data_IF_495190769087
#
_entry.id   IF_495190769087
#
_cell.length_a   1.000
_cell.length_b   1.000
_cell.length_c   1.000
_cell.angle_alpha   90.00
_cell.angle_beta   90.00
_cell.angle_gamma   90.00
#
_symmetry.space_group_name_H-M   'P 1'
#
loop_
_entity.id
_entity.type
_entity.pdbx_description
1 polymer ?
#
# COMPACT_ATOMS: atom_id res chain seq x y z
N UNK A 1 10.69 -30.10 -18.67
CA UNK A 1 10.13 -29.92 -17.66
C UNK A 1 9.22 -28.95 -17.97
N UNK A 2 8.08 -28.31 -17.92
CA UNK A 2 7.59 -27.04 -18.41
C UNK A 2 7.41 -26.43 -17.34
N UNK A 3 8.01 -24.93 -17.38
CA UNK A 3 7.08 -23.86 -16.31
C UNK A 3 6.16 -24.16 -15.82
N UNK A 4 5.82 -24.38 -14.35
CA UNK A 4 5.01 -24.37 -12.91
C UNK A 4 4.20 -23.38 -13.67
N UNK A 5 2.53 -23.52 -13.70
CA UNK A 5 1.73 -22.57 -13.95
C UNK A 5 1.37 -21.17 -12.59
N UNK A 6 1.55 -20.55 -12.58
CA UNK A 6 1.45 -19.44 -11.48
C UNK A 6 -0.13 -18.99 -11.47
N UNK A 7 -0.80 -19.77 -10.39
CA UNK A 7 -2.00 -19.52 -9.97
C UNK A 7 -2.36 -18.17 -9.36
N UNK A 8 -3.14 -17.29 -10.45
CA UNK A 8 -3.36 -15.71 -9.91
C UNK A 8 -4.48 -16.16 -9.34
N UNK A 9 -4.64 -15.81 -7.99
CA UNK A 9 -6.07 -15.40 -7.45
C UNK A 9 -6.65 -14.15 -7.22
N UNK A 10 -7.57 -13.74 -7.07
CA UNK A 10 -8.32 -12.55 -6.85
C UNK A 10 -9.14 -12.45 -6.03
N UNK A 11 -9.01 -11.51 -4.88
CA UNK A 11 -9.67 -11.20 -3.54
C UNK A 11 -9.97 -9.71 -3.62
N UNK A 12 -10.88 -9.75 -3.17
CA UNK A 12 -11.84 -8.18 -2.56
C UNK A 12 -11.08 -7.81 -1.63
N UNK A 13 -10.73 -6.72 -1.38
CA UNK A 13 -9.92 -5.63 -0.61
C UNK A 13 -10.88 -4.53 -0.01
N UNK A 14 -10.98 -4.02 0.98
CA UNK A 14 -11.49 -2.80 1.59
C UNK A 14 -10.62 -1.66 1.21
N UNK A 15 -10.40 -0.95 0.62
CA UNK A 15 -9.22 0.53 -0.06
C UNK A 15 -9.49 1.60 0.79
N UNK A 16 -10.44 1.33 1.95
CA UNK A 16 -10.60 2.78 2.89
C UNK A 16 -8.94 3.04 3.66
N UNK A 17 -8.56 4.56 4.14
CA UNK A 17 -7.46 4.79 4.15
C UNK A 17 -6.22 4.63 3.38
N UNK A 18 -6.19 3.56 2.45
CA UNK A 18 -5.33 3.62 1.62
C UNK A 18 -4.55 5.12 1.04
N UNK A 19 -3.02 5.01 1.05
CA UNK A 19 -2.55 6.05 0.89
C UNK A 19 -2.17 6.92 2.22
N UNK A 20 -2.94 6.33 3.10
CA UNK A 20 -3.17 7.41 4.03
C UNK A 20 -2.33 7.05 5.45
N UNK A 21 -2.01 5.47 5.34
CA UNK A 21 -1.04 4.79 6.28
C UNK A 21 0.10 4.52 5.15
N UNK A 22 1.03 4.62 6.15
CA UNK A 22 2.40 4.36 6.19
C UNK A 22 2.64 2.76 5.90
N UNK A 23 3.31 2.27 4.46
CA UNK A 23 3.42 0.54 4.28
C UNK A 23 4.32 -0.02 5.62
N UNK A 24 5.18 0.92 5.85
CA UNK A 24 6.08 0.94 6.49
C UNK A 24 5.87 0.29 8.20
N UNK A 25 5.32 1.62 8.89
CA UNK A 25 5.21 1.60 10.14
C UNK A 25 3.71 1.59 10.26
N UNK A 26 2.80 1.67 9.95
CA UNK A 26 1.05 2.27 10.07
C UNK A 26 1.05 3.04 10.57
N UNK A 27 2.07 3.92 10.99
CA UNK A 27 1.55 5.70 11.42
C UNK A 27 0.63 6.28 10.14
N UNK A 28 -0.24 7.05 10.63
CA UNK A 28 -1.41 8.05 9.92
C UNK A 28 -0.19 8.87 9.06
N UNK A 29 -0.33 9.32 7.85
CA UNK A 29 0.24 10.30 7.03
C UNK A 29 -0.63 11.35 6.52
N UNK A 30 -1.04 12.18 7.19
CA UNK A 30 -1.96 13.20 6.76
C UNK A 30 -1.38 14.07 5.67
N UNK A 31 -2.00 13.40 4.43
CA UNK A 31 -1.89 13.96 3.19
C UNK A 31 -3.14 13.80 2.71
N UNK A 32 -3.32 15.05 1.26
CA UNK A 32 -4.63 15.18 0.65
C UNK A 32 -4.56 13.85 -0.42
N UNK A 33 -5.56 13.19 -0.83
CA UNK A 33 -5.73 12.28 -1.85
C UNK A 33 -4.73 12.47 -3.17
N UNK A 34 -5.30 13.43 -3.35
CA UNK A 34 -4.38 14.30 -4.49
C UNK A 34 -3.19 13.95 -4.28
N UNK A 35 -2.41 14.34 -3.18
CA UNK A 35 -1.06 14.17 -3.13
C UNK A 35 -0.01 12.60 -3.30
N UNK A 36 0.34 12.48 -4.37
CA UNK A 36 0.57 11.57 -4.83
C UNK A 36 2.59 10.53 -4.50
N UNK A 37 2.91 11.71 -3.87
CA UNK A 37 4.22 11.49 -3.05
C UNK A 37 4.10 11.01 -1.90
N UNK A 38 4.46 9.95 -1.09
CA UNK A 38 4.67 9.67 0.32
C UNK A 38 6.33 9.99 0.83
N UNK A 39 5.56 10.44 2.19
CA UNK A 39 6.77 11.05 3.21
C UNK A 39 6.12 10.15 4.40
N UNK A 40 6.86 10.00 5.15
CA UNK A 40 6.57 9.50 6.31
C UNK A 40 7.09 9.87 7.58
N UNK A 41 7.28 11.18 8.46
CA UNK A 41 8.22 11.87 9.24
C UNK A 41 8.03 10.83 10.48
N UNK A 42 7.56 9.88 11.35
CA UNK A 42 7.58 8.43 11.61
C UNK A 42 8.73 7.55 11.15
N UNK A 43 9.38 7.33 10.56
CA UNK A 43 10.32 6.39 9.75
C UNK A 43 10.66 6.30 8.39
N UNK A 44 10.92 7.93 7.76
CA UNK A 44 11.78 7.91 6.97
C UNK A 44 11.41 7.78 5.53
N UNK A 45 10.46 7.05 5.23
CA UNK A 45 9.41 6.54 4.39
C UNK A 45 8.87 7.46 3.42
#
# INVERSE_FOLDING_TARGET
MLPGNLVRELSRVDPKGTSQHCWQCLNKVSKSLSERWHYCSNCGQ
#
